data_IF_807701378470
#
_entry.id   IF_807701378470
#
_cell.length_a   1.000
_cell.length_b   1.000
_cell.length_c   1.000
_cell.angle_alpha   90.00
_cell.angle_beta   90.00
_cell.angle_gamma   90.00
#
_symmetry.space_group_name_H-M   'P 1'
#
loop_
_entity.id
_entity.type
_entity.pdbx_description
1 polymer ?
#
# COMPACT_ATOMS: atom_id res chain seq x y z
N UNK A 1 6.53 19.08 -2.45
CA UNK A 1 6.73 18.15 -1.41
C UNK A 1 8.13 18.29 -0.36
N UNK A 2 8.10 18.36 0.90
CA UNK A 2 9.73 17.96 1.51
C UNK A 2 9.08 16.64 2.77
N UNK A 3 9.70 15.62 2.28
CA UNK A 3 9.39 14.59 3.80
C UNK A 3 10.75 14.30 3.73
N UNK A 4 10.71 13.99 5.60
CA UNK A 4 11.78 13.51 6.94
C UNK A 4 11.85 12.05 6.69
N UNK A 5 11.99 11.79 5.24
CA UNK A 5 12.35 10.12 5.32
C UNK A 5 12.84 9.80 4.38
N UNK A 6 12.95 8.35 4.00
CA UNK A 6 13.45 7.61 2.53
C UNK A 6 12.12 6.70 1.86
N UNK A 7 11.98 7.28 0.98
CA UNK A 7 11.42 6.43 0.02
C UNK A 7 12.23 5.00 -0.89
N UNK A 8 11.72 4.38 -0.84
CA UNK A 8 12.25 2.79 -1.51
C UNK A 8 11.11 2.75 -3.11
N UNK A 9 12.09 3.10 -4.11
CA UNK A 9 10.97 2.74 -5.18
C UNK A 9 11.77 1.75 -5.81
N UNK A 10 11.26 1.16 -7.23
CA UNK A 10 12.21 0.35 -7.77
C UNK A 10 13.29 0.51 -8.76
N UNK A 11 12.87 1.98 -9.43
CA UNK A 11 14.23 2.14 -10.51
C UNK A 11 14.26 3.43 -10.65
N UNK A 12 15.51 3.97 -11.45
CA UNK A 12 15.85 5.39 -12.00
C UNK A 12 14.95 6.09 -12.36
N UNK A 13 13.64 5.44 -12.92
CA UNK A 13 12.27 6.28 -13.92
C UNK A 13 11.75 6.94 -12.42
N UNK A 14 11.44 5.77 -11.55
CA UNK A 14 10.61 6.47 -10.18
C UNK A 14 11.36 7.75 -9.84
N UNK A 15 12.36 7.35 -9.42
CA UNK A 15 13.51 8.48 -8.55
C UNK A 15 13.33 9.47 -9.28
N UNK A 16 13.26 9.47 -11.31
CA UNK A 16 13.47 10.72 -11.70
C UNK A 16 11.93 11.34 -11.83
N UNK A 17 10.66 10.81 -11.87
CA UNK A 17 9.70 11.31 -11.47
C UNK A 17 9.53 12.12 -10.39
N UNK A 18 9.58 11.74 -9.39
CA UNK A 18 9.40 11.55 -7.96
C UNK A 18 10.14 12.85 -7.42
N UNK A 19 11.19 12.86 -7.97
CA UNK A 19 12.13 14.13 -7.56
C UNK A 19 12.32 15.53 -8.19
N UNK A 20 10.98 15.64 -9.53
CA UNK A 20 10.26 16.44 -9.62
C UNK A 20 9.76 17.65 -8.92
N UNK A 21 9.20 16.70 -7.87
CA UNK A 21 8.13 17.35 -7.23
C UNK A 21 8.19 17.08 -5.36
N UNK A 22 9.03 15.88 -5.32
CA UNK A 22 9.50 15.74 -3.88
C UNK A 22 10.93 15.86 -3.68
N UNK A 23 10.84 16.21 -2.69
CA UNK A 23 12.60 16.64 -1.80
C UNK A 23 12.01 15.29 -0.42
N UNK A 24 13.10 14.35 -1.11
CA UNK A 24 13.49 13.62 -0.09
C UNK A 24 14.80 12.45 -0.56
N UNK A 25 14.89 11.65 0.38
CA UNK A 25 16.23 10.51 0.13
C UNK A 25 15.25 9.09 -0.25
N UNK A 26 15.46 8.95 -2.21
CA UNK A 26 15.46 7.84 -2.59
C UNK A 26 16.23 6.65 -2.52
N UNK A 27 15.64 5.82 -2.03
CA UNK A 27 16.11 4.29 -2.34
C UNK A 27 16.38 3.19 -3.60
N UNK A 28 16.70 2.65 -4.43
CA UNK A 28 15.81 1.79 -5.40
C UNK A 28 16.30 0.26 -5.10
N UNK A 29 15.28 -0.64 -5.45
CA UNK A 29 15.56 -1.86 -5.44
C UNK A 29 16.34 -2.33 -6.24
N UNK A 30 16.41 -1.76 -7.70
CA UNK A 30 17.29 -2.26 -9.01
C UNK A 30 16.89 -3.48 -9.50
N UNK A 31 15.19 -3.38 -9.25
CA UNK A 31 14.39 -4.18 -10.32
C UNK A 31 13.77 -5.22 -9.00
N UNK A 32 13.28 -6.31 -8.98
CA UNK A 32 12.71 -7.32 -8.34
C UNK A 32 13.31 -7.60 -7.75
N UNK A 33 14.17 -7.96 -7.22
CA UNK A 33 15.34 -8.57 -5.84
C UNK A 33 16.26 -7.41 -5.25
N UNK A 34 15.91 -7.25 -4.36
CA UNK A 34 16.56 -6.32 -3.32
C UNK A 34 17.76 -6.59 -2.92
N UNK A 35 18.89 -6.66 -2.90
CA UNK A 35 20.39 -6.73 -2.15
C UNK A 35 19.98 -6.91 -0.93
N UNK A 36 21.04 -7.67 -0.29
CA UNK A 36 21.52 -8.18 1.08
C UNK A 36 21.58 -6.12 1.69
N UNK A 37 22.53 -5.56 0.72
CA UNK A 37 23.51 -4.58 1.20
C UNK A 37 22.19 -3.61 1.29
N UNK A 38 21.23 -3.45 0.59
CA UNK A 38 20.20 -1.98 0.38
C UNK A 38 19.01 -2.53 1.86
N UNK A 39 19.00 -4.20 2.15
CA UNK A 39 18.44 -4.46 3.40
C UNK A 39 18.98 -3.81 4.72
N UNK A 40 19.99 -4.13 5.04
CA UNK A 40 21.26 -3.39 6.01
C UNK A 40 20.71 -2.72 5.85
N UNK A 41 20.87 -1.50 5.17
CA UNK A 41 21.17 -0.12 4.94
C UNK A 41 19.50 0.39 5.26
N UNK A 42 18.60 0.16 4.78
CA UNK A 42 17.46 0.04 5.51
C UNK A 42 16.56 -0.21 6.85
N UNK A 43 17.54 -1.52 7.20
CA UNK A 43 17.17 -1.93 8.83
C UNK A 43 17.98 -0.35 9.74
N UNK A 44 19.05 -0.33 9.38
CA UNK A 44 20.00 0.55 10.30
C UNK A 44 19.34 2.14 9.99
N UNK A 45 18.45 2.61 9.03
CA UNK A 45 18.06 3.66 8.80
C UNK A 45 16.64 3.88 9.66
N UNK A 46 15.82 2.42 9.58
CA UNK A 46 14.75 2.64 9.80
C UNK A 46 14.26 2.97 11.59
N UNK A 47 15.42 2.62 12.36
CA UNK A 47 15.05 3.06 13.45
C UNK A 47 15.07 5.38 13.73
N UNK A 48 15.75 5.83 12.77
CA UNK A 48 15.92 7.35 12.95
C UNK A 48 15.23 8.12 12.03
N UNK A 49 14.96 7.13 10.54
CA UNK A 49 13.58 7.55 9.83
C UNK A 49 12.69 6.63 9.51
N UNK A 50 11.61 7.35 8.94
CA UNK A 50 10.53 6.81 8.11
C UNK A 50 10.89 6.27 7.18
N UNK A 51 10.68 5.42 6.82
CA UNK A 51 10.78 4.34 5.69
C UNK A 51 9.37 4.45 4.89
N UNK A 52 9.43 4.95 3.63
CA UNK A 52 8.20 4.78 2.86
C UNK A 52 8.85 3.76 1.57
N UNK A 53 7.68 2.86 1.58
CA UNK A 53 7.35 1.74 0.51
C UNK A 53 6.74 2.68 -0.95
N UNK A 54 6.64 2.39 -2.05
CA UNK A 54 6.46 3.33 -3.09
C UNK A 54 6.78 2.41 -4.16
N UNK A 55 6.16 0.83 -4.24
CA UNK A 55 6.33 0.03 -5.34
C UNK A 55 5.02 0.12 -6.56
N UNK A 56 5.64 -0.21 -7.85
CA UNK A 56 4.48 -0.36 -8.72
C UNK A 56 3.77 -1.40 -8.47
N UNK A 57 1.99 -1.43 -8.75
CA UNK A 57 0.64 -2.14 -8.43
C UNK A 57 1.06 -3.14 -8.95
N UNK A 58 1.55 -4.26 -8.77
CA UNK A 58 1.51 -5.74 -10.18
C UNK A 58 2.28 -6.43 -8.86
N UNK A 59 2.99 -7.92 -9.63
CA UNK A 59 3.46 -8.84 -8.55
C UNK A 59 4.83 -8.60 -8.15
N UNK A 60 5.94 -8.06 -9.01
CA UNK A 60 7.04 -7.42 -8.41
C UNK A 60 7.25 -6.71 -7.48
N UNK A 61 6.48 -5.34 -7.39
CA UNK A 61 6.25 -4.34 -6.46
C UNK A 61 6.12 -5.02 -5.20
N UNK A 62 4.64 -6.29 -5.47
CA UNK A 62 4.50 -6.93 -4.30
C UNK A 62 5.41 -8.03 -3.25
N UNK A 63 6.26 -8.73 -4.58
CA UNK A 63 7.15 -9.00 -4.00
C UNK A 63 8.04 -8.25 -3.26
N UNK A 64 8.81 -6.90 -3.66
CA UNK A 64 9.71 -6.47 -2.97
C UNK A 64 9.24 -5.85 -1.24
N UNK A 65 7.47 -5.45 -1.56
CA UNK A 65 7.11 -4.88 0.00
C UNK A 65 7.35 -6.49 1.10
N UNK A 66 6.95 -7.59 0.67
CA UNK A 66 7.35 -8.86 1.24
C UNK A 66 8.35 -9.25 1.43
N UNK A 67 9.13 -8.91 1.34
CA UNK A 67 10.54 -9.31 1.66
C UNK A 67 11.12 -7.68 2.29
N UNK A 68 10.42 -6.75 2.04
CA UNK A 68 11.06 -5.49 2.92
C UNK A 68 10.48 -5.62 4.65
N UNK A 69 9.10 -6.17 4.24
CA UNK A 69 8.21 -6.52 5.51
C UNK A 69 8.83 -7.57 6.28
N UNK A 70 9.59 -8.45 5.91
CA UNK A 70 9.94 -9.62 6.71
C UNK A 70 11.45 -9.50 7.38
N UNK A 71 11.75 -8.20 7.06
CA UNK A 71 13.40 -7.72 7.27
C UNK A 71 12.99 -6.34 8.35
N UNK A 72 12.48 -5.43 8.01
CA UNK A 72 12.07 -4.12 8.85
C UNK A 72 10.51 -3.91 8.96
N UNK A 73 10.52 -3.57 10.01
CA UNK A 73 9.03 -3.31 10.98
C UNK A 73 9.11 -1.93 10.93
N UNK A 74 8.12 -1.22 10.67
CA UNK A 74 7.53 0.09 10.75
C UNK A 74 7.18 0.83 9.76
N UNK A 75 7.14 0.15 8.47
CA UNK A 75 7.45 0.40 7.34
C UNK A 75 5.74 1.29 6.74
N UNK A 76 6.13 1.97 5.64
CA UNK A 76 4.89 2.45 5.57
C UNK A 76 4.84 2.63 3.93
N UNK A 77 3.84 1.60 3.71
CA UNK A 77 3.20 1.19 2.12
C UNK A 77 2.18 2.10 1.55
N UNK A 78 2.69 2.77 0.85
CA UNK A 78 1.90 3.67 -0.70
C UNK A 78 1.58 2.81 -1.37
N UNK A 79 0.35 2.94 -1.69
CA UNK A 79 -0.27 1.92 -2.49
C UNK A 79 -1.06 3.38 -3.46
N UNK A 80 -0.62 3.10 -5.22
CA UNK A 80 -1.19 3.95 -6.00
C UNK A 80 -2.06 2.95 -6.83
N UNK A 81 -3.28 3.71 -7.26
CA UNK A 81 -3.96 2.90 -7.89
C UNK A 81 -3.75 2.63 -9.46
N UNK A 82 -4.01 1.35 -9.65
CA UNK A 82 -3.54 0.62 -10.62
C UNK A 82 -3.99 0.78 -11.95
N UNK A 83 -5.32 1.89 -12.33
CA UNK A 83 -5.92 2.29 -13.08
C UNK A 83 -5.66 3.88 -13.48
N UNK A 84 -5.10 4.46 -12.45
CA UNK A 84 -4.38 5.90 -12.29
C UNK A 84 -2.34 5.55 -12.31
N UNK A 85 -2.08 4.88 -12.99
CA UNK A 85 -0.62 4.42 -12.90
C UNK A 85 -0.46 3.55 -14.28
N UNK A 86 -1.20 3.71 -15.46
CA UNK A 86 -1.11 3.03 -16.72
C UNK A 86 -0.83 4.70 -17.64
N UNK A 87 -0.11 4.43 -18.35
CA UNK A 87 0.41 5.33 -19.34
C UNK A 87 1.32 4.22 -20.37
N UNK A 88 0.50 4.86 -22.18
CA UNK A 88 0.90 4.03 -23.08
C UNK A 88 1.20 2.45 -22.68
N UNK A 89 0.41 1.79 -21.95
CA UNK A 89 0.41 0.37 -22.30
C UNK A 89 1.45 0.14 -21.05
N UNK A 90 2.20 1.23 -20.53
CA UNK A 90 2.93 0.79 -19.28
C UNK A 90 2.36 0.98 -18.06
N UNK A 91 2.18 0.27 -16.67
CA UNK A 91 1.92 0.81 -15.55
C UNK A 91 3.05 0.27 -14.64
N UNK A 92 2.96 1.63 -13.93
CA UNK A 92 3.75 2.06 -12.75
C UNK A 92 4.19 3.14 -12.26
N UNK A 93 5.09 3.66 -10.98
CA UNK A 93 5.17 4.55 -10.01
C UNK A 93 5.02 5.89 -11.57
N UNK A 94 6.03 6.14 -11.98
CA UNK A 94 6.67 6.70 -13.07
C UNK A 94 5.15 7.09 -13.85
N UNK A 95 4.52 6.17 -14.59
CA UNK A 95 3.02 6.63 -15.29
C UNK A 95 2.10 7.06 -14.13
N UNK A 96 1.84 7.36 -13.22
CA UNK A 96 1.31 7.80 -12.28
C UNK A 96 0.99 9.08 -12.14
N UNK A 97 -0.03 10.20 -11.88
CA UNK A 97 0.07 11.34 -11.87
C UNK A 97 0.76 12.02 -10.67
N UNK A 98 1.19 13.03 -10.17
CA UNK A 98 1.82 13.82 -9.68
C UNK A 98 0.86 13.63 -7.74
N UNK A 99 -1.03 13.96 -8.61
CA UNK A 99 -2.00 14.33 -7.44
C UNK A 99 -1.74 12.33 -7.05
N UNK A 100 -1.91 11.71 -7.89
CA UNK A 100 -1.96 10.39 -6.96
C UNK A 100 -1.02 9.76 -6.28
N UNK A 101 0.32 10.23 -6.92
CA UNK A 101 1.36 9.72 -5.82
C UNK A 101 1.55 10.57 -4.27
N UNK A 102 1.30 11.85 -4.74
CA UNK A 102 1.07 12.48 -3.29
C UNK A 102 -0.29 12.03 -2.04
N UNK A 103 -1.23 11.79 -3.02
CA UNK A 103 -2.09 10.81 -1.73
C UNK A 103 -2.45 9.66 -1.59
N UNK A 104 -1.17 8.79 -2.51
CA UNK A 104 -0.85 7.61 -1.82
C UNK A 104 0.31 8.02 -0.59
N UNK A 105 1.13 8.46 -0.45
CA UNK A 105 2.20 9.22 0.53
C UNK A 105 1.32 9.38 1.90
N UNK A 106 0.52 10.53 1.61
CA UNK A 106 -0.43 10.90 2.59
C UNK A 106 -1.37 10.27 3.41
N UNK A 107 -2.00 9.04 2.22
CA UNK A 107 -2.68 7.69 2.68
C UNK A 107 -1.83 6.23 3.10
N UNK A 108 -0.28 6.43 3.64
CA UNK A 108 -0.02 5.84 3.49
C UNK A 108 0.22 4.41 4.34
N UNK A 109 0.05 3.36 4.61
CA UNK A 109 -0.02 2.51 5.65
C UNK A 109 1.30 1.78 6.33
N UNK A 110 0.87 2.26 7.57
CA UNK A 110 2.38 1.40 8.33
C UNK A 110 1.93 -0.14 8.30
N UNK A 111 2.83 -0.84 8.33
CA UNK A 111 3.00 -2.19 8.50
C UNK A 111 3.37 -2.67 9.78
N UNK A 112 2.30 -3.01 10.51
CA UNK A 112 2.63 -3.41 11.95
C UNK A 112 2.91 -4.50 11.99
N UNK A 113 4.06 -5.43 12.71
CA UNK A 113 4.28 -6.68 12.71
C UNK A 113 3.72 -7.36 13.97
N UNK A 114 2.67 -6.25 14.82
CA UNK A 114 1.40 -7.00 15.42
C UNK A 114 0.82 -7.77 14.58
N UNK A 115 -0.11 -8.28 14.25
CA UNK A 115 -1.27 -9.29 14.05
C UNK A 115 -2.03 -8.59 15.55
N UNK A 116 -2.17 -7.24 14.83
CA UNK A 116 -3.70 -6.68 15.46
C UNK A 116 -4.90 -6.49 15.22
N UNK A 117 -5.05 -6.64 14.03
CA UNK A 117 -5.91 -7.34 12.73
C UNK A 117 -6.65 -8.77 13.49
N UNK A 118 -7.78 -8.98 13.83
CA UNK A 118 -8.99 -10.10 14.17
C UNK A 118 -9.21 -10.91 13.16
N UNK A 119 -9.35 -10.12 11.62
CA UNK A 119 -9.73 -11.07 10.89
C UNK A 119 -8.94 -12.05 10.41
N UNK A 120 -9.95 -13.02 9.50
CA UNK A 120 -9.68 -14.28 9.34
C UNK A 120 -10.12 -14.37 7.61
N UNK A 121 -9.51 -15.27 7.09
CA UNK A 121 -10.16 -16.12 5.96
C UNK A 121 -11.72 -16.26 5.83
N UNK A 122 -12.20 -16.82 6.81
CA UNK A 122 -13.93 -17.08 7.29
C UNK A 122 -14.34 -15.95 6.85
N UNK A 123 -14.09 -14.61 8.13
CA UNK A 123 -15.26 -13.53 8.10
C UNK A 123 -14.92 -13.07 6.65
N UNK A 124 -13.97 -13.22 5.58
CA UNK A 124 -14.00 -12.71 4.10
C UNK A 124 -15.04 -13.27 3.34
N UNK A 125 -14.85 -14.78 4.06
CA UNK A 125 -16.12 -15.94 3.30
C UNK A 125 -17.17 -15.21 3.42
N UNK A 126 -17.86 -15.44 5.19
CA UNK A 126 -18.68 -15.02 5.74
C UNK A 126 -19.49 -13.26 5.38
N UNK A 127 -18.44 -12.57 4.60
CA UNK A 127 -19.19 -11.21 4.07
C UNK A 127 -18.92 -11.73 2.33
N UNK A 128 -18.60 -12.23 1.57
CA UNK A 128 -18.78 -12.70 0.03
C UNK A 128 -17.51 -12.06 0.15
N UNK A 129 -16.33 -11.42 0.81
CA UNK A 129 -15.11 -10.88 -0.23
C UNK A 129 -14.44 -12.13 -0.71
N UNK A 130 -14.98 -13.38 -0.18
CA UNK A 130 -13.94 -14.50 -1.03
C UNK A 130 -14.72 -15.54 -1.31
N UNK A 131 -14.82 -16.22 -2.21
CA UNK A 131 -15.08 -17.59 -2.92
C UNK A 131 -16.73 -17.52 -3.62
N UNK A 132 -17.00 -16.57 -3.82
CA UNK A 132 -18.27 -15.86 -4.85
C UNK A 132 -18.16 -15.44 -6.25
N UNK A 133 -18.76 -15.35 -6.91
CA UNK A 133 -18.27 -14.71 -7.98
C UNK A 133 -18.34 -13.49 -8.22
N UNK A 134 -18.98 -12.34 -7.44
CA UNK A 134 -18.53 -11.02 -7.03
C UNK A 134 -17.71 -10.28 -6.45
N UNK A 135 -17.13 -11.66 -5.43
CA UNK A 135 -15.88 -11.21 -4.67
C UNK A 135 -15.19 -9.97 -4.92
N UNK A 136 -14.40 -10.51 -6.03
CA UNK A 136 -13.45 -9.60 -6.79
C UNK A 136 -14.10 -8.23 -6.45
N UNK A 137 -15.51 -7.65 -7.46
CA UNK A 137 -15.79 -6.57 -7.42
C UNK A 137 -15.63 -5.63 -5.54
N UNK A 138 -16.49 -6.85 -4.74
CA UNK A 138 -16.53 -5.92 -3.63
C UNK A 138 -15.01 -5.43 -2.93
N UNK A 139 -13.91 -6.51 -3.15
CA UNK A 139 -12.90 -6.41 -3.01
C UNK A 139 -12.38 -4.90 -3.48
N UNK A 140 -12.56 -5.09 -4.51
CA UNK A 140 -11.91 -3.76 -5.44
C UNK A 140 -12.65 -2.73 -4.52
N UNK A 141 -13.79 -2.80 -4.48
CA UNK A 141 -14.66 -1.60 -4.37
C UNK A 141 -14.11 -0.79 -2.68
N UNK A 142 -13.96 -1.62 -2.09
CA UNK A 142 -13.50 -1.84 -0.88
C UNK A 142 -12.03 -0.95 -0.31
N UNK A 143 -11.04 -1.88 -1.58
CA UNK A 143 -9.66 -1.85 -2.12
C UNK A 143 -9.71 -0.11 -2.33
N UNK A 144 -10.55 0.42 -2.87
CA UNK A 144 -10.55 1.47 -3.72
C UNK A 144 -11.08 2.33 -2.83
N UNK A 145 -11.50 2.33 -1.78
CA UNK A 145 -12.05 3.02 -0.64
C UNK A 145 -10.68 3.42 0.63
N UNK A 146 -10.50 2.15 0.67
CA UNK A 146 -9.23 2.08 1.82
C UNK A 146 -8.03 2.41 1.41
N UNK A 147 -7.87 2.62 -0.36
CA UNK A 147 -6.37 2.74 -0.40
C UNK A 147 -5.65 1.47 -0.63
N UNK A 148 -6.15 0.50 -0.35
CA UNK A 148 -5.42 -0.98 -0.18
C UNK A 148 -4.25 -1.54 -1.51
N UNK A 149 -4.92 -0.36 -2.74
CA UNK A 149 -4.42 -1.25 -3.78
C UNK A 149 -4.65 -2.79 -4.52
N UNK A 150 -4.67 -2.77 -5.53
CA UNK A 150 -5.27 -4.05 -6.05
C UNK A 150 -4.52 -5.78 -5.66
N UNK A 151 -4.90 -6.47 -4.83
CA UNK A 151 -4.95 -7.88 -4.73
C UNK A 151 -6.01 -8.68 -4.55
N UNK A 152 -5.36 -9.43 -4.08
CA UNK A 152 -6.35 -10.99 -4.07
C UNK A 152 -6.79 -11.34 -3.03
N UNK A 153 -7.37 -12.28 -2.42
CA UNK A 153 -8.05 -12.27 -1.22
C UNK A 153 -7.53 -12.47 0.15
N UNK A 154 -5.78 -12.96 -0.10
CA UNK A 154 -4.57 -13.29 0.71
C UNK A 154 -4.04 -11.99 1.59
N UNK A 155 -4.20 -11.05 0.22
CA UNK A 155 -3.32 -10.12 0.08
C UNK A 155 -4.31 -8.82 0.86
N UNK A 156 -5.84 -8.92 0.19
CA UNK A 156 -6.79 -8.18 0.74
C UNK A 156 -7.02 -8.06 2.59
N UNK A 157 -7.07 -9.38 2.67
CA UNK A 157 -6.71 -10.03 4.45
C UNK A 157 -5.46 -9.24 5.18
N UNK A 158 -4.53 -9.26 4.64
CA UNK A 158 -3.58 -9.04 5.35
C UNK A 158 -3.31 -7.53 5.49
N UNK A 159 -3.51 -6.33 4.31
CA UNK A 159 -3.87 -5.27 4.47
C UNK A 159 -4.70 -4.76 4.63
N UNK A 160 -5.75 -5.34 4.95
CA UNK A 160 -6.97 -4.85 5.94
C UNK A 160 -6.99 -5.02 7.68
N UNK A 161 -5.97 -6.14 7.93
CA UNK A 161 -5.33 -6.43 9.41
C UNK A 161 -4.14 -5.46 9.47
N UNK A 162 -3.26 -4.64 9.01
CA UNK A 162 -2.04 -4.27 8.76
C UNK A 162 -2.67 -2.36 9.01
N UNK A 163 -4.01 -2.36 8.51
CA UNK A 163 -4.63 -1.16 8.66
C UNK A 163 -5.71 -0.96 10.37
N UNK A 164 -5.87 -2.26 10.50
CA UNK A 164 -6.25 -2.64 12.12
C UNK A 164 -7.96 -1.97 11.76
N UNK A 165 -8.54 -2.87 10.71
CA UNK A 165 -9.94 -2.74 10.05
C UNK A 165 -10.66 -3.95 10.68
N UNK A 166 -11.86 -3.91 11.49
CA UNK A 166 -12.24 -5.00 11.72
C UNK A 166 -13.63 -4.96 11.06
N UNK A 167 -14.27 -6.38 11.58
CA UNK A 167 -15.66 -6.54 10.58
C UNK A 167 -16.43 -5.53 10.67
N UNK A 168 -16.58 -4.83 11.13
CA UNK A 168 -17.99 -4.43 11.67
C UNK A 168 -17.50 -3.01 11.04
N UNK A 169 -16.64 -2.95 10.23
CA UNK A 169 -16.31 -1.50 9.49
C UNK A 169 -15.94 -1.86 8.25
N UNK A 170 -16.03 -3.32 7.85
CA UNK A 170 -16.56 -4.11 6.94
C UNK A 170 -17.90 -3.97 6.11
N UNK A 171 -18.30 -4.49 7.31
CA UNK A 171 -20.04 -4.82 7.09
C UNK A 171 -20.38 -3.17 6.85
N UNK A 172 -20.32 -2.15 7.51
CA UNK A 172 -20.40 -0.47 7.14
C UNK A 172 -20.21 -0.40 5.88
N UNK A 173 -19.41 -0.60 5.20
CA UNK A 173 -18.36 -0.37 3.74
C UNK A 173 -19.38 -1.15 2.90
N UNK A 174 -19.68 -2.37 3.22
CA UNK A 174 -20.13 -3.52 2.35
C UNK A 174 -21.65 -2.66 2.32
N UNK A 175 -22.53 -2.40 3.31
CA UNK A 175 -24.20 -2.22 3.32
C UNK A 175 -24.23 -0.94 3.37
N UNK A 176 -23.05 0.18 3.70
CA UNK A 176 -23.76 1.33 3.36
C UNK A 176 -24.17 1.99 1.67
N UNK A 177 -25.45 2.41 1.46
CA UNK A 177 -26.41 3.21 0.74
C UNK A 177 -25.20 4.81 0.52
N UNK A 178 -23.89 4.73 -0.35
CA UNK A 178 -23.08 5.39 -0.53
C UNK A 178 -22.48 6.33 0.67
N UNK A 179 -20.97 6.12 0.80
CA UNK A 179 -20.30 7.04 1.98
C UNK A 179 -20.49 7.83 2.11
N UNK A 180 -21.01 8.60 3.06
CA UNK A 180 -20.75 10.01 3.31
C UNK A 180 -19.35 10.28 3.55
N UNK A 181 -18.46 11.44 3.03
CA UNK A 181 -17.35 11.52 3.93
C UNK A 181 -16.88 11.89 5.17
N UNK A 182 -18.20 11.67 6.09
CA UNK A 182 -18.27 11.79 7.47
C UNK A 182 -17.15 10.61 8.21
N UNK A 183 -17.56 9.73 7.58
CA UNK A 183 -17.62 8.65 8.58
C UNK A 183 -15.79 7.94 8.55
N UNK A 184 -15.09 8.94 7.83
CA UNK A 184 -13.87 8.61 8.54
C UNK A 184 -12.83 9.81 8.83
N UNK A 185 -13.68 10.21 9.82
CA UNK A 185 -12.84 11.04 10.63
C UNK A 185 -12.54 10.80 11.95
N UNK A 186 -12.54 9.00 12.12
CA UNK A 186 -11.89 8.51 13.31
C UNK A 186 -10.74 7.43 12.91
N UNK A 187 -10.07 7.50 12.00
CA UNK A 187 -8.97 7.45 11.36
C UNK A 187 -7.92 8.32 11.20
N UNK A 188 -7.35 8.81 12.21
CA UNK A 188 -6.52 9.87 12.30
C UNK A 188 -5.50 9.80 13.30
N UNK A 189 -5.08 8.94 12.86
CA UNK A 189 -3.30 9.01 13.27
C UNK A 189 -2.23 9.61 12.28
#
# INVERSE_FOLDING_TARGET
MRIDGVIVVEGKSDVSFLSSFIEAEFVTTNGSEISKDTIEYLKKISNEKTIYVLTDPDYPGERIRKVLDEHIAGLKHCFINKEKAIKHGKVGVAESTKEEVLSALSNSVEATNKKTGTLTMMDLYNLGLCGQADSLEKRNKISKELRLGHCNAKTFLKRLNYCDINIDDLKKMLWAKKPTLKTLKHISI
#
